data_IF_586170842760
#
_entry.id   IF_586170842760
#
_cell.length_a   1.000
_cell.length_b   1.000
_cell.length_c   1.000
_cell.angle_alpha   90.00
_cell.angle_beta   90.00
_cell.angle_gamma   90.00
#
_symmetry.space_group_name_H-M   'P 1'
#
loop_
_entity.id
_entity.type
_entity.pdbx_description
1 polymer ?
#
# COMPACT_ATOMS: atom_id res chain seq x y z
N UNK A 1 -8.04 -24.63 4.43
CA UNK A 1 -7.83 -22.95 3.66
C UNK A 1 -8.24 -22.76 2.26
N UNK A 2 -9.00 -22.17 2.48
CA UNK A 2 -9.94 -21.63 1.62
C UNK A 2 -9.65 -21.16 0.32
N UNK A 3 -9.48 -20.52 -1.14
CA UNK A 3 -9.21 -19.86 -1.92
C UNK A 3 -9.01 -17.90 -1.17
N UNK A 4 -10.12 -17.95 -0.41
CA UNK A 4 -10.18 -16.83 -0.07
C UNK A 4 -9.20 -16.65 1.15
N UNK A 5 -9.05 -17.30 2.19
CA UNK A 5 -7.87 -17.09 3.08
C UNK A 5 -6.47 -16.85 2.74
N UNK A 6 -6.43 -17.59 1.26
CA UNK A 6 -5.18 -17.58 0.64
C UNK A 6 -5.18 -16.12 0.05
N UNK A 7 -6.24 -15.72 -0.42
CA UNK A 7 -6.12 -14.47 -0.99
C UNK A 7 -5.95 -13.28 -0.05
N UNK A 8 -6.47 -13.51 1.54
CA UNK A 8 -6.24 -12.49 2.44
C UNK A 8 -5.13 -12.43 2.94
N UNK A 9 -4.43 -13.70 3.37
CA UNK A 9 -2.97 -13.92 3.80
C UNK A 9 -2.01 -12.76 2.91
N UNK A 10 -2.27 -13.28 1.25
CA UNK A 10 -1.93 -12.25 0.36
C UNK A 10 -1.43 -11.05 0.66
N UNK A 11 -2.64 -10.48 0.84
CA UNK A 11 -3.35 -8.92 0.56
C UNK A 11 -2.60 -8.63 2.21
N UNK A 12 -2.81 -9.25 3.05
CA UNK A 12 -2.24 -8.63 4.30
C UNK A 12 -0.90 -8.79 3.79
N UNK A 13 -0.15 -9.23 3.75
CA UNK A 13 1.48 -9.27 3.85
C UNK A 13 1.53 -8.47 2.57
N UNK A 14 1.00 -8.17 1.79
CA UNK A 14 1.53 -6.77 0.42
C UNK A 14 1.13 -5.73 1.29
N UNK A 15 -0.21 -5.60 2.18
CA UNK A 15 -0.33 -4.21 3.11
C UNK A 15 1.18 -4.13 3.79
N UNK A 16 1.24 -5.12 4.66
CA UNK A 16 2.73 -4.91 5.46
C UNK A 16 4.16 -4.14 4.48
N UNK A 17 3.96 -4.60 3.54
CA UNK A 17 5.40 -4.48 2.32
C UNK A 17 4.93 -2.91 2.18
N UNK A 18 3.88 -2.95 2.14
CA UNK A 18 3.58 -1.34 1.54
C UNK A 18 3.56 -0.39 3.25
N UNK A 19 3.20 -0.71 4.23
CA UNK A 19 3.55 -0.12 5.33
C UNK A 19 5.02 0.09 5.80
N UNK A 20 5.69 -1.01 5.58
CA UNK A 20 6.82 -0.71 5.96
C UNK A 20 7.41 -0.29 4.94
N UNK A 21 7.24 0.12 3.61
CA UNK A 21 7.44 1.46 2.51
C UNK A 21 6.87 2.38 2.79
N UNK A 22 5.83 2.67 3.40
CA UNK A 22 5.49 3.79 3.80
C UNK A 22 6.57 4.63 5.27
N UNK A 23 6.78 3.84 6.27
CA UNK A 23 7.68 4.08 7.23
C UNK A 23 8.94 4.62 6.63
N UNK A 24 9.57 3.91 6.20
CA UNK A 24 10.81 3.97 5.48
C UNK A 24 10.63 5.06 4.68
N UNK A 25 9.60 5.45 3.78
CA UNK A 25 9.91 6.81 2.89
C UNK A 25 9.59 7.68 3.80
N UNK A 26 8.66 7.68 5.32
CA UNK A 26 8.37 8.85 6.05
C UNK A 26 9.93 9.16 6.98
N UNK A 27 10.49 7.99 6.98
CA UNK A 27 12.28 8.15 7.72
C UNK A 27 12.79 8.83 6.63
N UNK A 28 12.59 8.35 5.57
CA UNK A 28 13.70 9.02 4.26
C UNK A 28 13.64 10.39 4.39
N UNK A 29 12.25 11.07 4.55
CA UNK A 29 11.73 12.49 4.13
C UNK A 29 12.17 13.06 5.44
N UNK A 30 11.93 12.71 6.62
CA UNK A 30 12.19 12.93 7.85
C UNK A 30 13.83 13.86 7.80
N UNK A 31 14.33 12.67 7.67
CA UNK A 31 16.21 12.79 7.42
C UNK A 31 16.27 13.60 6.17
N UNK A 32 16.07 13.54 5.35
CA UNK A 32 16.48 14.34 3.69
C UNK A 32 15.80 16.13 4.60
N UNK A 33 14.78 15.82 4.83
CA UNK A 33 13.73 17.54 5.16
C UNK A 33 14.97 17.95 6.16
N UNK A 34 15.13 17.59 7.07
CA UNK A 34 16.69 17.74 8.20
C UNK A 34 17.63 18.24 7.45
N UNK A 35 18.10 17.84 6.30
CA UNK A 35 19.29 18.12 5.36
C UNK A 35 18.99 19.01 4.55
N UNK A 36 17.51 19.36 4.33
CA UNK A 36 17.35 20.28 3.04
C UNK A 36 17.06 21.38 3.86
N UNK A 37 16.71 21.61 4.64
CA UNK A 37 16.61 22.76 5.68
C UNK A 37 17.73 23.98 5.21
N UNK A 38 18.93 23.09 4.65
CA UNK A 38 19.97 24.30 4.27
C UNK A 38 20.00 24.21 2.96
N UNK A 39 19.09 23.97 2.08
CA UNK A 39 19.46 23.82 0.50
C UNK A 39 18.02 23.90 -0.15
N UNK A 40 18.28 25.01 -1.37
CA UNK A 40 16.65 25.32 -2.19
C UNK A 40 16.25 23.87 -2.81
N UNK A 41 16.68 22.90 -2.68
CA UNK A 41 16.10 21.08 -2.77
C UNK A 41 15.27 20.97 -2.23
N UNK A 42 14.49 21.15 -1.41
CA UNK A 42 13.95 21.07 -0.29
C UNK A 42 12.47 20.64 -1.17
N UNK A 43 11.64 21.35 -1.74
CA UNK A 43 10.47 21.52 -2.23
C UNK A 43 10.23 20.20 -3.35
N UNK A 44 11.05 20.32 -4.15
CA UNK A 44 10.88 18.57 -5.35
C UNK A 44 11.06 17.60 -4.07
N UNK A 45 11.51 17.75 -3.38
CA UNK A 45 11.86 16.52 -2.25
C UNK A 45 10.43 16.19 -1.61
N UNK A 46 9.73 17.39 -1.34
CA UNK A 46 9.05 17.71 -0.32
C UNK A 46 7.17 16.73 -1.25
N UNK A 47 7.54 17.35 -2.67
CA UNK A 47 6.35 16.89 -3.52
C UNK A 47 6.35 15.89 -4.06
N UNK A 48 7.92 15.10 -4.51
CA UNK A 48 7.73 13.45 -4.43
C UNK A 48 7.67 12.67 -3.52
N UNK A 49 8.30 13.25 -2.30
CA UNK A 49 8.11 12.44 -1.09
C UNK A 49 5.89 12.27 -1.14
N UNK A 50 5.51 13.58 -0.86
CA UNK A 50 3.99 13.39 -0.63
C UNK A 50 3.01 12.40 -1.51
N UNK A 51 3.89 12.46 -3.13
CA UNK A 51 3.10 12.05 -4.30
C UNK A 51 3.30 9.93 -3.85
N UNK A 52 4.59 10.08 -3.10
CA UNK A 52 4.71 8.32 -3.32
C UNK A 52 4.14 7.94 -1.91
N UNK A 53 4.10 8.81 -0.82
CA UNK A 53 3.42 8.49 0.38
C UNK A 53 1.58 8.20 0.44
N UNK A 54 1.26 9.55 -0.63
CA UNK A 54 -0.13 9.11 -1.27
C UNK A 54 -0.28 8.30 -2.19
N UNK A 55 0.52 7.18 -3.24
CA UNK A 55 -0.11 6.31 -3.66
C UNK A 55 0.15 5.16 -2.91
N UNK A 56 1.20 4.85 -2.02
CA UNK A 56 0.85 3.77 -0.83
C UNK A 56 -0.07 3.53 0.12
N UNK A 57 -0.06 5.15 0.72
CA UNK A 57 -1.74 5.11 1.16
C UNK A 57 -3.16 4.79 0.66
N UNK A 58 -3.33 4.91 -0.69
CA UNK A 58 -4.10 4.82 -1.38
C UNK A 58 -3.92 2.94 -1.73
N UNK A 59 -2.89 2.73 -2.02
CA UNK A 59 -2.68 1.23 -2.46
C UNK A 59 -2.95 0.65 -0.73
N UNK A 60 -2.85 0.63 0.30
CA UNK A 60 -2.97 0.30 1.50
C UNK A 60 -4.44 0.33 1.72
N UNK A 61 -5.15 1.77 1.57
CA UNK A 61 -6.62 1.69 1.67
C UNK A 61 -7.75 0.76 0.53
N UNK A 62 -6.93 0.36 -0.26
CA UNK A 62 -7.28 -0.30 -1.51
C UNK A 62 -7.33 -1.92 -0.93
N UNK A 63 -6.01 -2.56 -0.39
CA UNK A 63 -5.91 -3.65 -0.11
C UNK A 63 -6.65 -3.90 1.29
N UNK A 64 -7.12 -2.77 2.09
CA UNK A 64 -8.17 -3.11 2.87
C UNK A 64 -9.60 -3.24 2.44
N UNK A 65 -9.84 -2.42 1.30
CA UNK A 65 -11.41 -2.71 0.74
C UNK A 65 -11.52 -4.28 0.42
N UNK A 66 -10.28 -4.41 -0.22
CA UNK A 66 -10.14 -6.05 -0.67
C UNK A 66 -9.98 -6.70 0.26
N UNK A 67 -9.48 -7.22 1.39
CA UNK A 67 -9.93 -7.25 2.93
C UNK A 67 -11.03 -8.13 3.16
N UNK A 68 -11.75 -6.44 3.31
CA UNK A 68 -13.15 -6.38 3.71
C UNK A 68 -14.37 -7.47 2.71
N UNK A 69 -14.45 -7.09 1.36
CA UNK A 69 -14.59 -7.55 -0.07
C UNK A 69 -14.40 -9.70 0.30
N UNK A 70 -13.71 -9.64 0.42
CA UNK A 70 -13.05 -10.91 0.56
C UNK A 70 -13.57 -11.23 2.23
N UNK A 71 -13.92 -10.80 3.13
CA UNK A 71 -14.39 -11.59 4.25
C UNK A 71 -15.94 -11.51 4.09
N UNK A 72 -16.30 -10.50 3.20
CA UNK A 72 -18.22 -10.37 3.22
C UNK A 72 -18.58 -11.62 1.95
N UNK A 73 -17.58 -12.02 1.41
CA UNK A 73 -17.77 -12.61 -0.33
C UNK A 73 -17.62 -14.64 0.29
N UNK A 74 -18.42 -15.24 -0.58
CA UNK A 74 -18.43 -16.63 -0.04
C UNK A 74 -17.53 -17.22 -1.30
N UNK A 75 -17.33 -18.53 -1.19
CA UNK A 75 -16.20 -19.31 -2.44
C UNK A 75 -16.90 -19.11 -3.62
N UNK A 76 -17.82 -18.80 -4.06
CA UNK A 76 -18.70 -18.44 -4.97
C UNK A 76 -18.12 -17.35 -6.11
N UNK A 77 -17.71 -16.06 -5.28
CA UNK A 77 -17.19 -15.08 -5.80
C UNK A 77 -15.55 -15.15 -5.43
N UNK A 78 -15.05 -16.26 -5.36
CA UNK A 78 -13.61 -16.38 -5.27
C UNK A 78 -12.58 -15.91 -6.48
N UNK A 79 -13.16 -16.57 -7.63
CA UNK A 79 -12.63 -16.09 -8.65
C UNK A 79 -12.77 -14.84 -9.38
N UNK A 80 -13.85 -13.88 -9.48
CA UNK A 80 -13.82 -12.40 -9.12
C UNK A 80 -13.39 -11.74 -8.28
N UNK A 81 -13.19 -11.97 -7.20
CA UNK A 81 -12.40 -11.41 -6.04
C UNK A 81 -9.95 -11.81 -6.40
N UNK A 82 -10.18 -12.91 -6.93
CA UNK A 82 -8.85 -13.43 -7.17
C UNK A 82 -8.56 -12.21 -8.56
N UNK A 83 -9.17 -11.97 -9.28
CA UNK A 83 -9.03 -11.21 -10.76
C UNK A 83 -8.69 -9.79 -10.30
N UNK A 84 -9.43 -9.04 -9.50
CA UNK A 84 -9.54 -7.87 -8.70
C UNK A 84 -8.63 -7.70 -7.73
N UNK A 85 -7.69 -8.42 -6.92
CA UNK A 85 -6.85 -9.00 -6.27
C UNK A 85 -5.72 -9.05 -7.10
N UNK A 86 -5.51 -9.21 -8.12
CA UNK A 86 -4.51 -9.39 -8.93
C UNK A 86 -3.96 -8.36 -9.59
N UNK A 87 -5.03 -7.54 -9.87
CA UNK A 87 -4.47 -6.03 -9.97
C UNK A 87 -4.10 -5.27 -9.27
N UNK A 88 -4.39 -5.80 -7.84
CA UNK A 88 -3.70 -4.95 -6.84
C UNK A 88 -2.07 -5.27 -6.43
N UNK A 89 -1.63 -6.46 -7.06
CA UNK A 89 -0.41 -6.71 -6.87
C UNK A 89 0.44 -6.58 -8.72
N UNK A 90 -0.53 -5.77 -9.54
CA UNK A 90 0.64 -5.42 -10.57
C UNK A 90 0.93 -4.34 -10.93
#
# INVERSE_FOLDING_TARGET
>A
MGLIDLLKQKVEKQMAAYDEQLEAAQAKARARKAQAEADVAGADLEEQFLTQVNDLKDKIAEGQAYLQELSEAGEDKADELKAKVARFFQ
#
